data_IF_912926659705
#
_entry.id   IF_912926659705
#
_cell.length_a   1.000
_cell.length_b   1.000
_cell.length_c   1.000
_cell.angle_alpha   90.00
_cell.angle_beta   90.00
_cell.angle_gamma   90.00
#
_symmetry.space_group_name_H-M   'P 1'
#
loop_
_entity.id
_entity.type
_entity.pdbx_description
1 polymer ?
#
# COMPACT_ATOMS: atom_id res chain seq x y z
N UNK A 1 -15.82 28.24 55.83
CA UNK A 1 -15.93 28.03 54.25
C UNK A 1 -16.32 26.36 53.74
N UNK A 2 -16.73 26.14 52.75
CA UNK A 2 -16.86 24.95 52.66
C UNK A 2 -16.36 24.72 50.78
N UNK A 3 -15.32 23.37 51.03
CA UNK A 3 -14.74 23.20 49.92
C UNK A 3 -15.26 21.91 48.94
N UNK A 4 -16.15 22.15 47.70
CA UNK A 4 -16.66 21.31 47.05
C UNK A 4 -15.90 20.87 45.83
N UNK A 5 -16.14 19.92 45.49
CA UNK A 5 -15.61 18.87 44.32
C UNK A 5 -15.38 20.26 42.91
N UNK A 6 -13.76 19.97 42.61
CA UNK A 6 -13.61 20.88 41.91
C UNK A 6 -14.82 20.23 40.23
N UNK A 7 -15.09 21.76 39.42
CA UNK A 7 -15.94 20.83 38.28
C UNK A 7 -14.80 21.04 37.08
N UNK A 8 -14.33 20.48 36.63
CA UNK A 8 -12.65 20.77 35.99
C UNK A 8 -12.58 19.74 34.53
N UNK A 9 -14.07 18.93 34.19
CA UNK A 9 -14.21 18.06 32.90
C UNK A 9 -14.50 18.98 31.60
N UNK A 10 -14.29 20.33 31.71
CA UNK A 10 -14.35 21.17 30.57
C UNK A 10 -12.57 21.71 30.65
N UNK A 11 -11.61 21.14 31.16
CA UNK A 11 -10.59 21.64 31.39
C UNK A 11 -10.03 20.59 30.41
N UNK A 12 -9.05 20.62 29.51
CA UNK A 12 -8.38 19.54 29.03
C UNK A 12 -7.12 19.89 28.03
N UNK A 13 -5.74 19.35 28.29
CA UNK A 13 -4.49 19.88 27.89
C UNK A 13 -4.36 18.24 26.85
N UNK A 14 -4.32 18.44 25.75
CA UNK A 14 -4.37 17.79 24.86
C UNK A 14 -2.69 17.69 23.86
N UNK A 15 -1.97 17.16 24.08
CA UNK A 15 -0.60 17.00 23.19
C UNK A 15 -0.75 16.38 22.05
N UNK A 16 0.15 16.11 20.97
CA UNK A 16 0.24 15.12 19.64
C UNK A 16 1.80 14.78 19.30
N UNK A 17 1.27 13.86 19.30
CA UNK A 17 2.88 12.38 18.88
C UNK A 17 3.80 13.14 17.88
N UNK A 18 2.80 13.52 17.22
CA UNK A 18 3.23 13.72 15.80
C UNK A 18 3.97 14.87 15.29
N UNK A 19 3.79 15.64 16.91
CA UNK A 19 5.11 16.85 17.12
C UNK A 19 6.46 16.83 18.32
N UNK A 20 6.91 15.32 18.40
CA UNK A 20 7.91 14.74 19.37
C UNK A 20 8.72 14.11 18.50
N UNK A 21 8.46 14.32 17.28
CA UNK A 21 10.06 13.48 16.25
C UNK A 21 10.88 14.39 16.34
N UNK A 22 12.05 13.18 16.87
CA UNK A 22 13.29 13.78 16.98
C UNK A 22 13.73 14.56 18.53
N UNK A 23 13.78 15.71 18.28
CA UNK A 23 14.32 16.83 19.22
C UNK A 23 12.77 17.66 19.47
N UNK A 24 11.55 17.42 18.75
CA UNK A 24 10.38 18.20 18.89
C UNK A 24 9.46 17.86 20.29
N UNK A 25 9.02 19.23 20.57
CA UNK A 25 7.60 18.59 21.50
C UNK A 25 6.45 19.54 21.34
N UNK A 26 5.46 18.99 22.06
CA UNK A 26 4.07 19.45 21.67
C UNK A 26 3.62 20.15 23.36
N UNK A 27 3.35 21.36 23.09
CA UNK A 27 2.59 22.03 24.62
C UNK A 27 1.34 22.20 24.31
N UNK A 28 0.66 21.88 25.38
CA UNK A 28 -1.01 22.38 26.25
C UNK A 28 -1.21 23.00 27.24
N UNK A 29 -1.89 23.77 27.36
CA UNK A 29 -2.30 24.56 28.67
C UNK A 29 -3.78 24.62 29.13
N UNK A 30 -4.07 24.82 30.35
CA UNK A 30 -5.24 24.91 30.97
C UNK A 30 -5.48 25.49 32.32
N UNK A 31 -6.35 26.56 32.20
CA UNK A 31 -6.33 27.17 33.33
C UNK A 31 -7.25 26.52 34.47
N UNK A 32 -6.98 26.07 35.92
CA UNK A 32 -7.54 25.78 36.82
C UNK A 32 -8.30 26.53 37.99
N UNK A 33 -7.55 27.76 37.91
CA UNK A 33 -8.09 28.98 38.55
C UNK A 33 -9.19 29.31 38.81
N UNK A 34 -10.15 29.24 37.94
CA UNK A 34 -11.75 29.80 38.23
C UNK A 34 -12.64 28.61 38.40
N UNK A 35 -11.85 27.06 38.36
CA UNK A 35 -12.24 26.08 38.72
C UNK A 35 -12.48 26.01 39.93
N UNK A 36 -10.94 26.19 40.74
CA UNK A 36 -10.76 25.84 41.97
C UNK A 36 -11.50 27.33 43.44
N UNK A 37 -11.55 28.29 42.10
CA UNK A 37 -12.82 29.54 43.29
C UNK A 37 -14.18 29.35 42.96
N UNK A 38 -14.60 28.36 42.24
CA UNK A 38 -15.87 28.30 42.29
C UNK A 38 -15.82 27.19 43.07
N UNK A 39 -15.11 26.16 43.28
CA UNK A 39 -15.04 25.09 44.29
C UNK A 39 -15.26 25.87 45.69
N UNK A 40 -14.74 26.69 45.78
CA UNK A 40 -14.44 27.30 47.29
C UNK A 40 -15.51 27.97 47.48
N UNK A 41 -16.87 27.91 48.29
CA UNK A 41 -17.14 29.00 49.18
C UNK A 41 -17.54 29.30 50.05
N UNK A 42 -17.16 30.64 50.67
CA UNK A 42 -16.75 31.05 51.75
C UNK A 42 -17.89 31.14 52.49
N UNK A 43 -17.62 31.41 53.75
CA UNK A 43 -18.59 31.82 55.00
C UNK A 43 -17.77 33.09 55.75
N UNK A 44 -18.19 34.35 55.40
CA UNK A 44 -17.79 35.54 56.21
C UNK A 44 -18.61 35.83 57.52
N UNK A 45 -19.03 34.79 58.06
CA UNK A 45 -19.70 35.52 59.80
C UNK A 45 -20.24 36.26 59.54
N UNK A 46 -20.87 36.92 60.93
CA UNK A 46 -21.42 37.92 61.14
C UNK A 46 -20.82 39.36 60.47
N UNK A 47 -19.63 38.96 60.12
CA UNK A 47 -18.61 40.55 59.58
C UNK A 47 -18.81 40.68 58.57
N UNK A 48 -19.52 39.93 57.69
CA UNK A 48 -20.29 40.38 56.53
C UNK A 48 -18.85 39.89 55.09
N UNK A 49 -19.41 40.32 54.05
CA UNK A 49 -18.12 39.53 52.72
C UNK A 49 -16.70 40.51 52.71
N UNK A 50 -15.94 39.89 52.66
CA UNK A 50 -14.48 40.20 52.52
C UNK A 50 -14.04 39.64 50.96
N UNK A 51 -12.73 39.06 51.26
CA UNK A 51 -12.21 38.49 50.14
C UNK A 51 -11.51 37.05 50.32
N UNK A 52 -11.90 36.28 48.98
CA UNK A 52 -11.77 34.56 48.79
C UNK A 52 -10.40 34.65 47.38
N UNK A 53 -9.52 34.52 48.12
CA UNK A 53 -8.21 34.05 47.24
C UNK A 53 -7.72 32.95 47.24
N UNK A 54 -7.50 32.15 45.96
CA UNK A 54 -6.27 30.91 45.62
C UNK A 54 -5.22 30.83 45.19
N UNK A 55 -4.34 30.70 45.88
CA UNK A 55 -2.99 30.64 45.64
C UNK A 55 -1.99 28.94 46.33
N UNK A 56 -0.85 29.11 45.79
CA UNK A 56 0.02 28.27 46.32
C UNK A 56 -0.18 26.72 45.73
N UNK A 57 -0.42 26.82 44.69
CA UNK A 57 -0.32 25.38 43.88
C UNK A 57 0.45 24.73 43.67
N UNK A 58 0.41 23.66 43.61
CA UNK A 58 1.60 22.59 43.68
C UNK A 58 1.08 21.56 43.27
N UNK A 59 1.58 20.48 42.19
CA UNK A 59 1.22 18.83 42.22
C UNK A 59 1.37 17.91 43.16
N UNK A 60 1.51 16.88 43.15
CA UNK A 60 1.81 15.80 43.42
C UNK A 60 1.69 14.50 42.52
N UNK A 61 2.34 13.47 42.93
CA UNK A 61 2.27 12.06 42.31
C UNK A 61 1.07 11.27 43.13
N UNK A 62 0.19 11.02 43.30
CA UNK A 62 -0.67 9.95 44.18
C UNK A 62 -0.46 8.38 43.79
N UNK A 63 -0.23 8.14 42.50
CA UNK A 63 0.27 6.94 42.01
C UNK A 63 1.69 7.07 41.13
N UNK A 64 2.89 6.62 41.26
CA UNK A 64 3.94 6.34 40.54
C UNK A 64 3.53 5.81 38.93
N UNK A 65 2.58 4.80 39.03
CA UNK A 65 2.61 4.12 37.54
C UNK A 65 1.49 4.41 36.92
N UNK A 66 1.93 5.50 35.67
CA UNK A 66 1.28 5.55 35.24
C UNK A 66 -0.31 5.14 34.41
N UNK A 67 0.17 4.11 34.04
CA UNK A 67 -0.22 2.87 33.39
C UNK A 67 0.01 3.14 31.35
N UNK A 68 0.68 3.97 31.36
CA UNK A 68 1.13 4.58 29.87
C UNK A 68 2.66 3.55 29.79
N UNK A 69 2.87 3.79 28.36
CA UNK A 69 3.97 3.04 28.00
C UNK A 69 4.71 4.03 26.91
N UNK A 70 6.10 3.72 25.94
CA UNK A 70 6.54 4.71 25.15
C UNK A 70 7.78 4.21 24.75
N UNK A 71 7.59 3.35 23.41
CA UNK A 71 8.41 2.57 23.16
C UNK A 71 8.70 1.42 23.86
N UNK A 72 7.17 0.62 24.56
CA UNK A 72 7.15 -0.56 25.07
C UNK A 72 7.52 -0.13 26.26
N UNK A 73 8.22 0.78 26.58
CA UNK A 73 8.70 0.74 27.97
C UNK A 73 7.70 1.33 28.65
N UNK A 74 7.47 1.17 30.21
CA UNK A 74 6.08 1.77 31.21
C UNK A 74 6.86 3.24 31.17
N UNK A 75 5.85 4.18 31.81
CA UNK A 75 6.56 5.44 32.09
C UNK A 75 5.88 5.29 33.68
N UNK A 76 6.96 6.07 34.27
CA UNK A 76 6.82 5.98 35.55
C UNK A 76 6.98 7.61 36.18
N UNK A 77 5.57 7.84 36.63
CA UNK A 77 5.50 9.45 37.20
C UNK A 77 6.39 9.79 38.63
N UNK A 78 6.96 10.73 38.50
CA UNK A 78 8.08 11.27 39.66
C UNK A 78 7.77 12.71 39.65
N UNK A 79 7.98 13.47 41.37
CA UNK A 79 8.10 14.79 41.49
C UNK A 79 9.24 15.10 41.22
N UNK A 80 9.66 15.93 40.26
CA UNK A 80 10.91 16.67 39.56
C UNK A 80 10.92 17.94 39.98
N UNK A 81 11.33 18.64 41.26
CA UNK A 81 11.00 20.10 41.58
C UNK A 81 9.60 20.29 41.64
N UNK A 82 8.82 21.39 41.28
CA UNK A 82 7.81 21.54 41.31
C UNK A 82 6.71 20.90 40.16
N UNK A 83 7.21 20.38 39.26
CA UNK A 83 6.79 19.82 38.17
C UNK A 83 6.51 17.82 38.44
N UNK A 84 5.78 17.14 38.28
CA UNK A 84 5.68 16.29 37.89
C UNK A 84 6.05 15.81 36.29
N UNK A 85 6.99 14.76 36.07
CA UNK A 85 7.99 13.97 34.87
C UNK A 85 7.22 12.67 35.09
N UNK A 86 6.70 12.36 33.73
CA UNK A 86 6.78 10.68 33.59
C UNK A 86 7.55 10.61 32.61
N UNK A 87 8.63 9.16 32.72
CA UNK A 87 9.56 9.11 32.24
C UNK A 87 10.05 7.68 32.45
N UNK A 88 10.36 7.09 31.14
CA UNK A 88 10.94 5.46 30.94
C UNK A 88 12.10 5.31 31.41
N UNK A 89 13.14 4.04 30.90
CA UNK A 89 14.31 4.03 31.06
C UNK A 89 15.31 4.60 30.15
N UNK A 90 14.68 5.21 29.21
CA UNK A 90 15.07 6.10 27.92
C UNK A 90 15.19 7.35 27.83
N UNK A 91 14.17 7.72 28.74
CA UNK A 91 14.06 9.39 28.97
C UNK A 91 12.63 10.25 29.45
N UNK A 92 12.75 11.31 29.45
CA UNK A 92 11.30 12.47 29.80
C UNK A 92 10.79 12.02 28.14
N UNK A 93 9.08 11.68 28.88
CA UNK A 93 8.17 11.76 27.81
C UNK A 93 7.51 12.42 28.14
N UNK A 94 6.93 12.97 29.11
CA UNK A 94 5.90 14.31 29.44
C UNK A 94 6.54 14.78 30.70
N UNK A 95 6.04 15.93 30.71
CA UNK A 95 6.30 16.99 32.01
C UNK A 95 4.75 17.76 32.39
N UNK A 96 3.83 17.49 33.53
CA UNK A 96 3.44 18.70 33.90
C UNK A 96 3.91 19.31 34.80
N UNK A 97 3.62 21.01 34.74
CA UNK A 97 4.21 22.08 35.05
C UNK A 97 2.52 22.43 35.95
N UNK A 98 2.83 23.91 37.14
CA UNK A 98 1.80 24.76 37.07
C UNK A 98 2.43 25.69 37.66
N UNK A 99 1.98 27.32 37.11
CA UNK A 99 2.30 28.30 37.41
C UNK A 99 1.32 28.97 38.36
N UNK A 100 1.71 30.00 39.41
CA UNK A 100 1.62 30.64 40.56
C UNK A 100 0.03 30.95 40.12
N UNK A 101 -0.40 31.31 39.04
CA UNK A 101 -1.70 31.70 38.60
C UNK A 101 -2.55 30.61 38.44
N UNK A 102 -2.67 29.42 38.37
CA UNK A 102 -3.31 27.88 38.31
C UNK A 102 -3.22 27.38 36.73
N UNK A 103 -2.22 27.84 35.92
CA UNK A 103 -2.21 27.21 34.87
C UNK A 103 -1.40 26.18 34.77
N UNK A 104 -1.95 25.21 34.30
CA UNK A 104 -0.99 23.88 34.02
C UNK A 104 -0.59 24.02 32.74
N UNK A 105 0.57 23.30 32.76
CA UNK A 105 1.24 23.35 30.97
C UNK A 105 1.26 21.59 31.38
N UNK A 106 1.05 21.19 30.17
CA UNK A 106 1.56 19.91 29.66
C UNK A 106 2.29 20.13 28.51
N UNK A 107 3.58 19.35 28.81
CA UNK A 107 4.77 19.24 27.79
C UNK A 107 4.71 17.93 27.73
N UNK A 108 4.66 17.36 26.03
CA UNK A 108 5.29 16.11 25.58
C UNK A 108 6.19 16.14 24.56
N UNK A 109 7.22 15.34 25.21
CA UNK A 109 8.95 15.43 24.37
C UNK A 109 9.30 14.18 23.78
N UNK A 110 8.62 13.02 24.11
CA UNK A 110 8.74 11.69 22.76
C UNK A 110 7.19 11.17 23.20
N UNK A 111 6.84 10.21 22.09
CA UNK A 111 5.41 9.84 21.61
C UNK A 111 5.13 8.39 23.06
N UNK A 112 3.97 8.12 23.14
CA UNK A 112 3.73 6.94 23.75
C UNK A 112 3.10 6.40 23.12
N UNK A 113 3.53 4.88 23.37
CA UNK A 113 2.31 3.89 22.59
C UNK A 113 1.27 3.93 22.85
N UNK A 114 0.37 3.84 22.12
CA UNK A 114 -1.05 3.87 22.27
C UNK A 114 -1.40 2.02 21.63
N UNK A 115 -2.96 1.85 21.66
CA UNK A 115 -3.51 0.76 21.28
C UNK A 115 -3.42 0.84 19.75
N UNK A 116 -3.64 -0.51 18.78
CA UNK A 116 -4.36 -0.52 17.75
C UNK A 116 -5.96 -0.06 17.55
N UNK A 117 -5.97 0.83 15.96
CA UNK A 117 -7.66 1.61 16.32
C UNK A 117 -8.37 0.22 16.02
N UNK A 118 -8.14 -0.86 15.62
CA UNK A 118 -9.12 -1.92 15.65
C UNK A 118 -8.98 -2.46 16.66
N UNK A 119 -8.88 -2.56 17.68
CA UNK A 119 -8.66 -4.02 18.60
C UNK A 119 -9.91 -3.69 19.85
N UNK A 120 -10.48 -2.56 19.84
CA UNK A 120 -11.95 -1.98 20.42
C UNK A 120 -12.55 -1.26 19.49
N UNK A 121 -13.88 -1.26 20.03
CA UNK A 121 -15.28 -0.95 19.51
C UNK A 121 -15.45 0.68 19.60
N UNK A 122 -15.00 0.96 20.06
CA UNK A 122 -14.79 2.80 20.66
C UNK A 122 -13.93 4.04 19.71
N UNK A 123 -13.02 3.45 18.95
CA UNK A 123 -12.41 4.22 18.27
C UNK A 123 -11.83 5.49 18.99
N UNK A 124 -11.12 5.08 19.86
CA UNK A 124 -10.14 6.15 20.52
C UNK A 124 -9.32 6.37 21.03
N UNK A 125 -8.79 4.74 20.78
CA UNK A 125 -7.31 4.46 20.76
C UNK A 125 -6.05 5.10 20.81
N UNK A 126 -7.08 6.57 19.10
CA UNK A 126 -5.54 7.78 18.79
C UNK A 126 -5.97 8.83 19.78
N UNK A 127 -6.71 8.35 21.30
CA UNK A 127 -6.79 9.81 21.73
C UNK A 127 -6.83 8.98 23.57
N UNK A 128 -5.72 8.04 24.06
CA UNK A 128 -5.39 8.25 25.31
C UNK A 128 -5.65 9.63 26.50
N UNK A 129 -5.58 8.92 27.75
CA UNK A 129 -5.75 10.38 28.31
C UNK A 129 -4.94 9.74 30.16
N UNK A 130 -4.08 9.90 30.79
CA UNK A 130 -3.60 9.82 32.23
C UNK A 130 -4.45 9.38 32.83
N UNK A 131 -5.20 8.36 33.63
CA UNK A 131 -6.05 7.63 34.10
C UNK A 131 -6.30 8.68 35.44
N UNK A 132 -7.35 8.76 36.26
CA UNK A 132 -7.42 8.68 37.62
C UNK A 132 -6.64 8.62 38.63
N UNK A 133 -6.50 9.58 40.02
CA UNK A 133 -5.39 9.10 41.04
C UNK A 133 -4.31 9.00 40.77
N UNK A 134 -3.80 9.59 39.88
CA UNK A 134 -2.36 9.21 39.51
C UNK A 134 -1.53 10.78 39.49
N UNK A 135 -2.27 12.00 39.66
CA UNK A 135 -1.58 13.24 39.34
C UNK A 135 -2.95 14.44 40.01
N UNK A 136 -2.35 15.06 41.22
CA UNK A 136 -3.26 15.97 41.83
C UNK A 136 -2.78 17.28 41.56
N UNK A 137 -3.75 18.53 41.87
CA UNK A 137 -3.09 20.00 41.46
C UNK A 137 -3.67 20.34 43.04
N UNK A 138 -3.16 20.39 43.74
CA UNK A 138 -4.15 21.33 44.99
C UNK A 138 -3.60 23.08 45.26
N UNK A 139 -3.95 23.44 45.88
CA UNK A 139 -3.80 24.79 46.20
C UNK A 139 -4.91 25.27 47.80
N UNK A 140 -4.07 26.26 48.23
CA UNK A 140 -4.75 26.67 49.30
C UNK A 140 -5.74 27.64 49.16
N UNK A 141 -6.69 27.94 49.62
CA UNK A 141 -7.84 28.93 49.65
C UNK A 141 -7.92 29.58 50.91
N UNK A 142 -7.81 31.07 50.41
CA UNK A 142 -7.49 31.78 51.91
C UNK A 142 -9.00 32.77 51.91
N UNK A 143 -10.05 32.51 52.87
CA UNK A 143 -11.06 33.76 53.20
C UNK A 143 -10.70 34.87 54.00
N UNK A 144 -10.96 35.82 53.63
CA UNK A 144 -11.03 36.98 54.91
C UNK A 144 -12.45 37.48 54.72
N UNK A 145 -12.71 37.80 56.24
CA UNK A 145 -14.44 38.34 56.17
C UNK A 145 -14.31 40.26 56.79
N UNK A 146 -14.81 40.91 56.89
CA UNK A 146 -15.14 42.57 56.98
C UNK A 146 -14.23 43.12 58.14
N UNK A 147 -13.82 42.73 58.97
CA UNK A 147 -13.11 42.64 59.89
C UNK A 147 -11.59 42.63 60.11
N UNK A 148 -11.54 41.45 58.53
CA UNK A 148 -9.88 40.73 58.42
C UNK A 148 -9.82 39.68 59.26
N UNK A 149 -10.69 38.87 59.60
CA UNK A 149 -10.19 37.39 60.07
C UNK A 149 -9.85 36.64 59.32
N UNK A 150 -9.27 35.73 59.13
CA UNK A 150 -8.70 34.50 58.21
C UNK A 150 -9.24 33.36 58.62
N UNK A 151 -9.58 32.53 57.02
CA UNK A 151 -9.56 31.49 57.30
C UNK A 151 -9.34 30.61 55.93
N UNK A 152 -8.28 29.47 56.25
CA UNK A 152 -7.72 28.65 54.88
C UNK A 152 -7.97 27.57 54.90
N UNK A 153 -8.33 26.77 53.77
CA UNK A 153 -7.97 25.36 53.44
C UNK A 153 -7.68 24.90 52.22
N UNK A 154 -7.42 23.76 51.59
CA UNK A 154 -6.99 22.83 50.66
C UNK A 154 -7.96 22.67 49.69
N UNK A 155 -8.35 23.28 48.48
CA UNK A 155 -9.26 22.35 47.37
C UNK A 155 -8.00 21.90 46.46
N UNK A 156 -8.49 20.65 45.42
CA UNK A 156 -8.12 20.12 45.21
C UNK A 156 -8.30 19.00 43.78
N UNK A 157 -8.05 19.25 42.51
CA UNK A 157 -8.45 18.28 41.15
C UNK A 157 -7.59 17.26 41.14
N UNK A 158 -7.73 16.26 40.48
CA UNK A 158 -7.41 15.00 39.91
C UNK A 158 -7.00 15.69 38.48
N UNK A 159 -6.05 15.45 38.16
CA UNK A 159 -5.47 15.92 36.55
C UNK A 159 -5.93 14.67 35.60
N UNK A 160 -6.55 13.41 35.94
CA UNK A 160 -6.78 12.35 35.26
C UNK A 160 -8.10 12.51 34.71
N UNK A 161 -7.81 12.15 32.93
CA UNK A 161 -8.59 12.80 31.90
C UNK A 161 -8.33 14.37 31.28
N UNK A 162 -7.71 15.02 32.82
CA UNK A 162 -7.62 16.06 31.80
C UNK A 162 -6.58 15.81 30.97
N UNK A 163 -5.09 15.16 31.13
CA UNK A 163 -4.23 15.08 30.61
C UNK A 163 -4.49 14.06 29.62
N UNK A 164 -4.31 14.64 28.01
CA UNK A 164 -4.37 13.40 26.87
C UNK A 164 -3.28 13.89 25.88
N UNK A 165 -3.13 12.17 25.31
CA UNK A 165 -1.98 12.33 23.92
C UNK A 165 -2.86 11.70 22.91
N UNK A 166 -2.72 12.57 21.86
CA UNK A 166 -2.79 12.25 20.80
C UNK A 166 -2.13 11.63 19.64
N UNK A 167 -2.58 10.59 19.15
CA UNK A 167 -1.53 9.73 18.32
C UNK A 167 -0.88 10.26 17.15
N UNK A 168 -0.13 9.73 16.54
CA UNK A 168 0.37 9.64 15.03
C UNK A 168 0.28 8.78 14.17
N UNK A 169 -0.82 7.97 14.12
CA UNK A 169 -1.11 7.35 13.01
C UNK A 169 -0.19 6.21 11.96
N UNK A 170 -0.06 5.82 11.17
CA UNK A 170 0.58 5.42 10.23
C UNK A 170 -0.20 5.95 8.41
N UNK A 171 0.75 6.39 7.94
CA UNK A 171 0.20 6.10 6.48
C UNK A 171 0.79 5.70 5.56
N UNK A 172 0.22 5.40 4.19
CA UNK A 172 0.70 4.77 3.22
C UNK A 172 0.49 5.88 1.71
N UNK A 173 1.20 6.32 0.83
CA UNK A 173 1.16 7.41 -0.17
C UNK A 173 1.64 5.66 -1.46
N UNK A 174 0.74 6.13 -2.45
CA UNK A 174 1.03 4.58 -3.25
C UNK A 174 1.34 5.93 -4.78
N UNK A 175 2.37 5.53 -5.22
CA UNK A 175 2.92 5.99 -6.21
C UNK A 175 2.74 5.46 -7.76
N UNK A 176 2.93 5.46 -8.75
CA UNK A 176 3.33 4.38 -10.05
C UNK A 176 3.95 3.74 -10.10
N UNK A 177 3.36 2.37 -10.24
CA UNK A 177 3.97 1.12 -10.29
C UNK A 177 5.12 1.18 -11.72
N UNK A 178 6.66 0.71 -11.56
CA UNK A 178 7.30 0.79 -12.30
C UNK A 178 7.65 -0.31 -12.92
N UNK A 179 6.52 -0.65 -13.70
CA UNK A 179 5.98 -2.03 -14.24
C UNK A 179 7.58 -2.59 -15.93
N UNK A 180 7.24 -1.73 -16.02
CA UNK A 180 8.11 -1.53 -18.07
C UNK A 180 9.38 -2.57 -18.18
N UNK A 181 10.27 -3.38 -16.76
CA UNK A 181 10.96 -4.36 -16.99
C UNK A 181 10.01 -5.82 -16.82
N UNK A 182 8.99 -6.12 -16.47
CA UNK A 182 8.28 -7.14 -16.40
C UNK A 182 7.66 -7.03 -17.73
N UNK A 183 7.68 -8.35 -18.09
CA UNK A 183 7.36 -9.27 -19.66
C UNK A 183 6.98 -10.51 -19.20
N UNK A 184 5.89 -11.37 -19.94
CA UNK A 184 5.48 -12.16 -19.90
C UNK A 184 5.09 -12.79 -21.55
N UNK A 185 5.96 -13.17 -22.25
CA UNK A 185 6.02 -13.45 -23.59
C UNK A 185 5.67 -14.93 -23.72
N UNK A 186 5.02 -15.75 -24.45
CA UNK A 186 4.42 -16.75 -24.88
C UNK A 186 4.69 -16.82 -26.54
N UNK A 187 4.82 -18.26 -26.96
CA UNK A 187 5.01 -18.79 -28.21
C UNK A 187 3.76 -18.98 -29.45
N UNK A 188 3.50 -18.91 -29.98
CA UNK A 188 2.35 -19.03 -30.81
C UNK A 188 2.55 -20.63 -31.30
N UNK A 189 4.07 -20.74 -31.65
CA UNK A 189 4.33 -22.19 -32.21
C UNK A 189 4.91 -23.07 -31.13
N UNK A 190 4.27 -23.08 -29.95
CA UNK A 190 4.19 -23.95 -28.60
C UNK A 190 3.07 -24.10 -28.51
N UNK A 191 1.89 -23.82 -29.15
CA UNK A 191 0.31 -23.98 -29.04
C UNK A 191 -0.55 -24.72 -30.12
N UNK A 192 0.44 -25.58 -30.96
CA UNK A 192 -0.56 -26.69 -31.72
C UNK A 192 -1.17 -27.27 -30.80
N UNK A 193 -2.04 -27.76 -32.00
CA UNK A 193 -2.99 -29.13 -31.58
C UNK A 193 -3.75 -28.52 -29.57
N UNK A 194 -3.04 -29.45 -28.58
CA UNK A 194 -3.63 -29.32 -27.40
C UNK A 194 -2.39 -28.80 -26.25
N UNK A 195 -1.71 -28.32 -27.53
CA UNK A 195 -0.35 -27.94 -26.68
C UNK A 195 -0.68 -26.42 -26.02
N UNK A 196 0.66 -26.17 -24.90
CA UNK A 196 0.17 -24.76 -24.43
C UNK A 196 1.71 -24.37 -23.89
N UNK A 197 1.39 -22.68 -24.31
CA UNK A 197 3.41 -22.10 -23.64
C UNK A 197 2.63 -21.28 -22.28
N UNK A 198 3.76 -21.26 -21.46
CA UNK A 198 3.58 -20.05 -20.14
C UNK A 198 4.74 -19.78 -19.60
N UNK A 199 4.23 -17.77 -19.96
CA UNK A 199 5.06 -17.73 -19.23
C UNK A 199 4.77 -16.53 -17.50
N UNK A 200 5.72 -16.69 -16.99
CA UNK A 200 5.68 -15.74 -15.61
C UNK A 200 6.40 -14.39 -15.43
N UNK A 201 5.98 -13.19 -14.07
CA UNK A 201 6.79 -12.09 -13.99
C UNK A 201 6.18 -11.56 -12.60
N UNK A 202 7.14 -11.71 -11.82
CA UNK A 202 6.55 -10.75 -10.75
C UNK A 202 6.74 -9.22 -9.93
N UNK A 203 5.03 -9.44 -9.61
CA UNK A 203 4.85 -7.26 -9.45
C UNK A 203 5.09 -7.14 -7.72
N UNK A 204 5.70 -7.98 -7.19
CA UNK A 204 6.13 -7.96 -5.82
C UNK A 204 6.71 -7.14 -5.39
N UNK A 205 8.03 -7.12 -6.26
CA UNK A 205 9.22 -5.59 -5.90
C UNK A 205 8.59 -4.52 -6.46
N UNK A 206 8.13 -4.28 -7.88
CA UNK A 206 7.49 -3.16 -8.27
C UNK A 206 6.39 -2.60 -7.79
N UNK A 207 5.39 -3.45 -6.73
CA UNK A 207 4.24 -2.96 -5.66
C UNK A 207 5.08 -2.48 -4.51
N UNK A 208 5.87 -3.33 -3.38
CA UNK A 208 6.67 -2.37 -2.88
C UNK A 208 7.15 -1.30 -3.07
N UNK A 209 7.66 -1.06 -4.20
CA UNK A 209 8.45 0.05 -4.42
C UNK A 209 7.66 1.25 -4.77
N UNK A 210 6.66 0.83 -5.16
CA UNK A 210 5.26 1.98 -5.47
C UNK A 210 4.91 2.92 -4.37
N UNK A 211 5.16 1.98 -3.00
CA UNK A 211 4.38 2.06 -1.43
C UNK A 211 5.29 2.67 -0.76
N UNK A 212 5.12 4.21 -0.49
CA UNK A 212 5.94 4.87 0.56
C UNK A 212 5.35 4.94 1.75
N UNK A 213 5.75 4.52 2.95
CA UNK A 213 5.26 4.51 4.17
C UNK A 213 5.64 5.77 4.62
N UNK A 214 5.10 6.10 5.82
CA UNK A 214 5.00 6.78 6.99
C UNK A 214 4.99 6.39 8.04
N UNK A 215 5.69 6.37 9.04
CA UNK A 215 5.12 5.30 10.02
C UNK A 215 4.96 6.37 11.93
N UNK A 216 4.42 7.53 11.38
CA UNK A 216 4.40 8.26 12.56
C UNK A 216 5.66 8.81 13.15
N UNK A 217 5.18 8.88 14.38
CA UNK A 217 5.95 9.16 15.84
C UNK A 217 6.74 8.42 16.23
N UNK A 218 5.96 7.22 16.17
CA UNK A 218 5.94 5.61 16.58
C UNK A 218 7.23 4.92 16.18
N UNK A 219 7.17 5.47 15.18
CA UNK A 219 8.72 5.08 14.05
C UNK A 219 8.31 3.05 13.65
N UNK A 220 9.66 2.99 12.90
CA UNK A 220 9.18 1.91 11.55
C UNK A 220 8.24 0.51 12.31
N UNK A 221 7.60 0.25 11.83
CA UNK A 221 7.32 -1.19 11.59
C UNK A 221 7.56 -2.09 10.81
N UNK A 222 6.52 -2.20 9.62
CA UNK A 222 6.02 -2.90 8.88
C UNK A 222 5.83 -2.95 7.45
N UNK A 223 6.13 -2.68 6.05
CA UNK A 223 5.35 -2.07 4.88
C UNK A 223 5.15 -3.73 3.96
N UNK A 224 4.05 -4.16 3.99
CA UNK A 224 3.67 -5.31 3.43
C UNK A 224 2.75 -5.47 2.40
N UNK A 225 2.76 -6.46 0.98
CA UNK A 225 2.07 -6.37 -0.25
C UNK A 225 1.10 -7.50 -0.26
N UNK A 226 -0.01 -7.76 -0.02
CA UNK A 226 -1.29 -9.18 -0.12
C UNK A 226 -2.04 -8.57 -0.94
N UNK A 227 -2.84 -9.91 -0.85
CA UNK A 227 -4.38 -9.43 -1.55
C UNK A 227 -4.70 -9.58 -2.92
N UNK A 228 -3.27 -10.12 -4.02
CA UNK A 228 -2.92 -10.10 -5.19
C UNK A 228 -3.91 -10.42 -6.33
N UNK A 229 -5.03 -9.24 -6.93
CA UNK A 229 -6.18 -9.99 -7.75
C UNK A 229 -5.83 -9.54 -8.90
N UNK A 230 -6.55 -10.31 -9.79
CA UNK A 230 -6.81 -9.34 -11.25
C UNK A 230 -8.27 -8.85 -11.57
N UNK A 231 -8.63 -8.04 -12.59
CA UNK A 231 -9.54 -7.39 -12.98
C UNK A 231 -9.51 -6.91 -14.54
N UNK A 232 -11.00 -7.14 -14.94
CA UNK A 232 -10.91 -7.20 -16.45
C UNK A 232 -11.56 -5.60 -16.20
N UNK A 233 -10.63 -4.48 -16.89
CA UNK A 233 -11.04 -3.08 -17.45
C UNK A 233 -12.02 -3.28 -18.61
N UNK A 234 -11.73 -3.72 -19.70
CA UNK A 234 -12.62 -3.45 -20.72
C UNK A 234 -12.58 -4.90 -21.54
N UNK A 235 -13.59 -5.62 -21.95
CA UNK A 235 -13.56 -7.33 -21.93
C UNK A 235 -13.58 -7.17 -23.61
N UNK A 236 -13.10 -5.93 -24.54
CA UNK A 236 -12.63 -6.15 -25.59
C UNK A 236 -11.02 -6.06 -25.27
N UNK A 237 -10.53 -7.52 -26.06
CA UNK A 237 -8.90 -6.99 -25.82
C UNK A 237 -8.21 -6.38 -26.95
N UNK A 238 -9.24 -6.17 -28.43
CA UNK A 238 -8.71 -6.41 -29.31
C UNK A 238 -7.68 -7.21 -30.34
N UNK A 239 -7.60 -8.04 -29.54
CA UNK A 239 -6.49 -9.26 -30.32
C UNK A 239 -7.51 -10.27 -31.10
N UNK A 240 -7.08 -10.76 -32.00
CA UNK A 240 -8.07 -11.84 -32.30
C UNK A 240 -7.75 -13.42 -32.68
N UNK A 241 -7.93 -14.44 -32.94
CA UNK A 241 -7.48 -15.77 -33.18
C UNK A 241 -8.41 -16.36 -33.75
N UNK A 242 -7.82 -17.34 -35.13
CA UNK A 242 -8.55 -17.67 -36.37
C UNK A 242 -9.68 -16.69 -37.01
N UNK A 243 -9.25 -15.16 -37.12
CA UNK A 243 -10.17 -14.19 -37.37
C UNK A 243 -10.86 -14.24 -36.56
N UNK A 244 -11.20 -14.09 -35.56
CA UNK A 244 -12.63 -14.52 -34.37
C UNK A 244 -11.77 -13.63 -33.26
N UNK A 245 -12.87 -12.80 -32.59
CA UNK A 245 -12.62 -11.82 -31.41
C UNK A 245 -12.33 -12.48 -30.38
N UNK A 246 -11.27 -12.39 -29.29
CA UNK A 246 -11.07 -12.47 -28.49
C UNK A 246 -11.68 -11.61 -27.39
N UNK A 247 -12.56 -12.05 -26.55
CA UNK A 247 -12.75 -11.66 -25.36
C UNK A 247 -12.41 -11.62 -23.86
N UNK A 248 -12.37 -11.02 -22.86
CA UNK A 248 -11.08 -10.80 -21.77
C UNK A 248 -12.71 -10.90 -20.37
N UNK A 249 -12.61 -11.85 -19.79
CA UNK A 249 -13.62 -12.29 -19.23
C UNK A 249 -13.14 -13.00 -17.70
N UNK A 250 -13.58 -12.24 -16.51
CA UNK A 250 -12.84 -12.71 -15.37
C UNK A 250 -13.76 -14.04 -14.39
N UNK A 251 -13.04 -15.03 -14.62
CA UNK A 251 -13.41 -16.28 -14.09
C UNK A 251 -12.59 -17.12 -12.73
N UNK A 252 -13.45 -16.51 -11.70
CA UNK A 252 -13.03 -16.63 -10.21
C UNK A 252 -11.53 -15.89 -10.33
N UNK A 253 -10.81 -16.02 -9.57
CA UNK A 253 -9.54 -15.76 -9.46
C UNK A 253 -8.66 -15.16 -10.75
N UNK A 254 -8.73 -15.87 -12.14
CA UNK A 254 -8.09 -15.40 -13.37
C UNK A 254 -8.49 -14.65 -13.98
N UNK A 255 -8.55 -14.65 -14.89
CA UNK A 255 -9.00 -13.83 -16.32
C UNK A 255 -8.60 -14.54 -17.30
N UNK A 256 -9.88 -15.47 -18.33
CA UNK A 256 -9.80 -16.15 -19.24
C UNK A 256 -9.86 -15.12 -20.38
N UNK A 257 -9.49 -15.34 -21.75
CA UNK A 257 -9.48 -14.97 -22.49
C UNK A 257 -10.05 -15.90 -23.86
N UNK A 258 -11.01 -15.73 -24.50
CA UNK A 258 -11.82 -16.69 -25.29
C UNK A 258 -12.36 -16.26 -26.54
N UNK A 259 -12.56 -16.73 -27.64
CA UNK A 259 -13.38 -16.52 -28.75
C UNK A 259 -13.92 -17.38 -29.02
N UNK A 260 -15.15 -17.45 -29.75
CA UNK A 260 -16.50 -18.56 -29.54
C UNK A 260 -15.90 -19.71 -29.82
N UNK A 261 -15.35 -20.44 -30.03
CA UNK A 261 -14.07 -21.77 -30.73
C UNK A 261 -13.54 -22.12 -29.35
N UNK A 262 -13.39 -20.73 -28.46
CA UNK A 262 -12.57 -21.73 -26.77
C UNK A 262 -11.37 -20.60 -26.10
N UNK A 263 -11.19 -21.13 -25.00
CA UNK A 263 -9.90 -20.26 -24.42
C UNK A 263 -8.86 -20.08 -25.46
N UNK A 264 -7.85 -18.79 -25.39
CA UNK A 264 -7.06 -18.66 -26.27
C UNK A 264 -5.91 -18.33 -25.54
N UNK A 265 -5.94 -17.62 -24.06
CA UNK A 265 -4.72 -17.55 -23.38
C UNK A 265 -5.59 -17.38 -21.70
N UNK A 266 -4.75 -17.60 -20.75
CA UNK A 266 -5.27 -17.53 -19.64
C UNK A 266 -4.08 -16.39 -18.70
N UNK A 267 -4.57 -15.36 -17.83
CA UNK A 267 -3.70 -14.92 -16.77
C UNK A 267 -4.09 -14.79 -15.50
N UNK A 268 -3.09 -15.99 -14.71
CA UNK A 268 -3.54 -15.71 -13.35
C UNK A 268 -2.52 -14.77 -12.47
N UNK A 269 -2.58 -14.74 -10.96
CA UNK A 269 -1.95 -14.15 -10.04
C UNK A 269 -2.02 -15.56 -8.79
N UNK A 270 -1.10 -15.67 -8.18
CA UNK A 270 -0.39 -16.24 -7.14
C UNK A 270 -0.40 -15.30 -5.82
N UNK A 271 -0.22 -16.14 -4.80
CA UNK A 271 -0.76 -15.24 -3.48
C UNK A 271 0.67 -13.93 -3.00
N UNK A 272 1.85 -14.87 -3.88
CA UNK A 272 3.00 -13.98 -3.92
C UNK A 272 3.52 -12.84 -5.03
N UNK A 273 2.20 -12.56 -5.45
CA UNK A 273 2.52 -11.26 -7.12
C UNK A 273 3.22 -12.02 -7.99
N UNK A 274 2.94 -13.12 -8.35
CA UNK A 274 3.99 -13.94 -9.55
C UNK A 274 2.77 -14.03 -10.35
N UNK A 275 2.73 -13.08 -11.50
CA UNK A 275 1.43 -13.41 -12.54
C UNK A 275 1.91 -14.69 -13.51
N UNK A 276 1.05 -15.41 -14.25
CA UNK A 276 1.21 -16.25 -14.82
C UNK A 276 0.29 -16.34 -16.26
N UNK A 277 0.74 -15.97 -17.26
CA UNK A 277 0.16 -15.90 -18.85
C UNK A 277 0.24 -17.34 -19.19
N UNK A 278 -0.46 -18.06 -19.51
CA UNK A 278 -0.76 -19.36 -20.85
C UNK A 278 -1.97 -19.59 -21.82
N UNK A 279 -0.89 -19.32 -22.78
CA UNK A 279 -1.47 -19.82 -23.69
C UNK A 279 -2.02 -20.87 -24.83
N UNK A 280 -3.19 -21.07 -24.75
CA UNK A 280 -3.65 -22.30 -25.30
C UNK A 280 -4.47 -22.38 -26.74
N UNK A 281 -3.76 -21.43 -27.28
CA UNK A 281 -4.18 -21.50 -29.00
C UNK A 281 -3.25 -20.01 -29.37
N UNK A 282 -3.07 -19.71 -30.90
CA UNK A 282 -2.46 -19.15 -31.63
C UNK A 282 -3.15 -17.70 -31.44
N UNK A 283 -2.85 -16.58 -31.16
CA UNK A 283 -3.16 -15.56 -32.04
C UNK A 283 -3.14 -15.09 -33.51
N UNK A 284 -3.71 -13.80 -34.19
CA UNK A 284 -3.59 -13.65 -35.18
C UNK A 284 -2.63 -12.27 -35.11
N UNK A 285 -1.17 -12.30 -36.02
CA UNK A 285 -0.15 -11.39 -36.11
C UNK A 285 -0.69 -10.79 -37.33
N UNK A 286 -0.04 -9.41 -37.79
CA UNK A 286 -0.39 -8.40 -38.74
C UNK A 286 0.67 -9.13 -39.76
N UNK A 287 0.86 -9.21 -40.95
CA UNK A 287 1.47 -9.48 -41.76
C UNK A 287 3.18 -8.80 -42.30
N UNK A 288 3.83 -9.42 -42.40
CA UNK A 288 5.39 -8.54 -41.76
C UNK A 288 5.36 -7.61 -43.17
N UNK A 289 4.71 -7.37 -43.98
CA UNK A 289 4.40 -6.46 -45.25
C UNK A 289 4.22 -5.09 -44.95
N UNK A 290 2.93 -5.05 -43.51
CA UNK A 290 2.46 -4.15 -43.15
C UNK A 290 2.71 -2.62 -43.43
N UNK A 291 4.43 -3.12 -42.64
CA UNK A 291 4.79 -1.43 -42.40
C UNK A 291 6.34 -2.09 -42.98
N UNK A 292 7.26 -1.21 -42.26
CA UNK A 292 8.64 -1.16 -42.86
C UNK A 292 9.27 -1.62 -41.57
N UNK A 293 9.26 -1.82 -40.42
CA UNK A 293 9.97 -2.41 -38.92
C UNK A 293 9.91 -3.85 -38.50
N UNK A 294 8.73 -4.36 -39.87
CA UNK A 294 9.15 -6.21 -39.38
C UNK A 294 9.02 -6.29 -37.82
N UNK A 295 8.09 -5.59 -37.08
CA UNK A 295 7.97 -6.07 -35.71
C UNK A 295 6.80 -6.60 -35.51
N UNK A 296 6.32 -7.13 -36.28
CA UNK A 296 4.59 -7.94 -36.42
C UNK A 296 4.16 -8.78 -36.11
N UNK A 297 5.67 -9.68 -35.78
CA UNK A 297 5.41 -10.97 -35.04
C UNK A 297 5.43 -11.08 -33.66
N UNK A 298 5.60 -9.86 -32.76
CA UNK A 298 5.12 -9.35 -31.16
C UNK A 298 4.19 -8.64 -31.29
N UNK A 299 3.08 -9.10 -30.59
CA UNK A 299 2.08 -8.38 -30.71
C UNK A 299 1.79 -8.64 -28.71
N UNK A 300 1.40 -7.25 -28.01
CA UNK A 300 1.09 -7.34 -26.88
C UNK A 300 -0.21 -7.01 -26.53
N UNK A 301 -1.37 -7.24 -25.53
CA UNK A 301 -2.33 -6.60 -25.10
C UNK A 301 -2.05 -5.20 -24.37
N UNK A 302 -3.21 -4.48 -25.44
CA UNK A 302 -3.09 -3.05 -24.89
C UNK A 302 -3.69 -2.88 -23.26
N UNK A 303 -2.83 -1.26 -23.36
CA UNK A 303 -3.28 -0.51 -22.15
C UNK A 303 -4.83 -0.59 -21.65
N UNK A 304 -5.21 -0.31 -20.41
CA UNK A 304 -6.81 -0.01 -20.14
C UNK A 304 -7.59 -1.68 -20.28
N UNK A 305 -6.90 -3.29 -20.25
CA UNK A 305 -7.68 -4.32 -20.55
C UNK A 305 -7.21 -5.27 -18.97
N UNK A 306 -6.78 -5.32 -18.14
CA UNK A 306 -6.18 -6.02 -16.94
C UNK A 306 -5.69 -5.45 -16.28
N UNK A 307 -6.12 -5.53 -15.14
CA UNK A 307 -5.67 -4.70 -13.28
C UNK A 307 -5.28 -5.25 -12.96
N UNK A 308 -3.76 -5.42 -12.64
CA UNK A 308 -3.55 -6.36 -11.15
C UNK A 308 -3.78 -5.19 -10.18
N UNK A 309 -4.02 -6.05 -8.97
CA UNK A 309 -3.82 -4.68 -8.07
C UNK A 309 -4.29 -5.58 -6.47
N UNK A 310 -3.18 -4.77 -5.75
CA UNK A 310 -3.13 -5.57 -4.01
C UNK A 310 -2.83 -4.33 -3.31
N UNK A 311 -3.58 -5.22 -2.17
CA UNK A 311 -3.21 -4.21 -0.71
C UNK A 311 -1.93 -4.17 -0.37
N UNK A 312 -1.67 -2.64 0.04
CA UNK A 312 -0.22 -2.14 0.99
C UNK A 312 -1.09 -2.06 2.51
N UNK A 313 -0.02 -2.59 3.56
CA UNK A 313 -0.52 -2.60 4.81
C UNK A 313 0.59 -2.07 5.42
N UNK A 314 1.04 -1.16 5.83
CA UNK A 314 1.70 -0.07 6.40
C UNK A 314 1.35 -0.55 8.40
N UNK A 315 2.23 -0.78 9.18
CA UNK A 315 2.25 -1.05 10.72
C UNK A 315 3.49 0.03 11.37
N UNK A 316 3.17 0.54 12.41
CA UNK A 316 4.81 1.58 12.79
C UNK A 316 4.84 0.64 14.08
N UNK A 317 5.58 1.45 15.25
CA UNK A 317 6.28 1.02 16.31
C UNK A 317 5.40 0.35 17.21
N UNK A 318 4.19 0.72 17.37
CA UNK A 318 2.96 0.56 18.56
C UNK A 318 2.06 -0.39 17.96
N UNK A 319 2.02 -0.87 16.54
CA UNK A 319 1.19 -1.59 16.37
C UNK A 319 -0.35 -1.23 15.42
N UNK A 320 -0.20 0.47 15.17
CA UNK A 320 -1.14 0.96 14.30
C UNK A 320 -1.10 0.55 12.64
N UNK A 321 -2.24 0.92 12.16
CA UNK A 321 -2.15 0.26 11.00
C UNK A 321 -2.99 1.18 10.17
N UNK A 322 -2.42 1.00 8.83
CA UNK A 322 -2.89 1.71 7.47
C UNK A 322 -2.87 1.54 6.38
N UNK A 323 -3.66 1.25 5.43
CA UNK A 323 -3.61 0.51 4.48
C UNK A 323 -4.17 1.16 2.95
N UNK A 324 -3.39 1.07 1.71
CA UNK A 324 -3.61 1.38 0.61
C UNK A 324 -3.55 0.55 -0.53
N UNK A 325 -4.22 0.64 -1.59
CA UNK A 325 -4.31 0.11 -3.36
C UNK A 325 -3.51 0.65 -3.86
N UNK A 326 -2.44 -0.70 -4.21
CA UNK A 326 -1.65 -0.64 -5.35
C UNK A 326 -1.90 -0.82 -6.51
N UNK A 327 -2.02 -0.75 -7.51
CA UNK A 327 -2.42 -1.56 -9.03
C UNK A 327 -1.35 -1.31 -10.01
N UNK A 328 -1.37 -1.88 -11.06
CA UNK A 328 -0.54 -2.08 -12.12
C UNK A 328 -1.52 -2.40 -13.71
N UNK A 329 -1.24 -1.57 -14.57
CA UNK A 329 -1.47 -2.29 -15.86
C UNK A 329 -1.01 -3.53 -16.58
N UNK A 330 -1.72 -4.30 -17.06
CA UNK A 330 -0.41 -5.18 -17.60
C UNK A 330 -0.67 -5.34 -18.94
N UNK A 331 -1.21 -3.92 -19.39
CA UNK A 331 -0.47 -3.42 -21.06
C UNK A 331 0.61 -3.19 -21.35
N UNK A 332 1.18 -4.16 -22.45
CA UNK A 332 2.55 -3.92 -23.22
C UNK A 332 3.15 -5.30 -22.15
N UNK A 333 2.75 -5.71 -20.74
CA UNK A 333 3.29 -7.22 -20.39
C UNK A 333 3.17 -8.14 -20.95
N UNK A 334 2.06 -8.52 -21.22
CA UNK A 334 1.07 -9.37 -21.93
C UNK A 334 1.70 -9.68 -23.24
N UNK A 335 2.48 -10.45 -23.72
CA UNK A 335 2.83 -10.25 -25.09
C UNK A 335 2.57 -11.59 -25.50
N UNK A 336 3.39 -12.12 -27.20
CA UNK A 336 2.90 -13.50 -27.65
C UNK A 336 3.57 -12.78 -29.37
N UNK A 337 4.70 -13.76 -29.05
CA UNK A 337 5.55 -13.91 -30.18
C UNK A 337 4.77 -15.03 -31.44
N UNK A 338 4.63 -14.59 -32.59
CA UNK A 338 4.09 -14.98 -34.05
C UNK A 338 4.98 -16.38 -34.12
N UNK A 339 4.48 -17.51 -34.76
CA UNK A 339 5.25 -18.86 -35.30
C UNK A 339 5.47 -18.51 -36.73
N UNK A 340 6.25 -17.40 -37.13
CA UNK A 340 6.46 -17.13 -38.38
C UNK A 340 6.74 -18.81 -39.87
N UNK A 341 6.01 -18.31 -40.84
CA UNK A 341 6.30 -19.17 -41.79
C UNK A 341 7.58 -19.50 -41.96
N UNK A 342 8.71 -20.89 -42.48
CA UNK A 342 9.62 -20.53 -42.88
C UNK A 342 9.83 -21.96 -43.87
N UNK A 343 10.35 -22.24 -44.49
CA UNK A 343 10.84 -23.25 -45.45
C UNK A 343 12.24 -23.95 -45.67
N UNK A 344 12.12 -25.15 -45.06
CA UNK A 344 13.54 -26.04 -45.61
C UNK A 344 13.61 -26.41 -46.59
N UNK A 345 14.89 -26.21 -47.25
CA UNK A 345 14.95 -26.68 -48.51
C UNK A 345 16.17 -28.13 -48.35
N UNK A 346 15.05 -28.97 -48.92
CA UNK A 346 15.82 -30.74 -49.22
C UNK A 346 16.64 -30.47 -49.97
N UNK A 347 17.42 -31.69 -50.31
CA UNK A 347 18.24 -32.26 -51.46
C UNK A 347 17.73 -32.53 -52.47
N UNK A 348 17.62 -32.23 -53.81
CA UNK A 348 16.58 -32.23 -54.72
C UNK A 348 17.07 -33.45 -55.67
N UNK A 349 15.80 -34.31 -55.67
CA UNK A 349 15.80 -35.69 -55.90
C UNK A 349 15.81 -35.67 -57.79
N UNK A 350 16.51 -35.56 -58.08
CA UNK A 350 16.80 -35.11 -59.92
C UNK A 350 16.91 -36.86 -60.43
N UNK A 351 17.32 -37.42 -59.97
CA UNK A 351 18.36 -38.87 -60.62
C UNK A 351 16.91 -39.51 -61.38
N UNK A 352 15.53 -38.99 -61.47
CA UNK A 352 14.81 -39.32 -62.48
C UNK A 352 14.40 -38.48 -63.92
N UNK A 353 15.41 -37.47 -63.72
CA UNK A 353 15.25 -36.68 -64.81
C UNK A 353 16.39 -36.70 -66.21
N UNK A 354 16.17 -37.51 -67.18
CA UNK A 354 17.38 -37.35 -68.17
C UNK A 354 17.00 -36.93 -69.26
N UNK A 355 18.13 -35.42 -70.04
CA UNK A 355 17.76 -34.99 -70.93
C UNK A 355 18.63 -36.00 -71.55
N UNK A 356 18.42 -36.46 -73.29
CA UNK A 356 18.98 -37.49 -74.10
C UNK A 356 18.95 -36.84 -75.89
N UNK A 357 20.02 -36.38 -75.98
CA UNK A 357 19.93 -36.27 -77.48
C UNK A 357 20.51 -36.97 -78.22
N UNK A 358 20.62 -37.39 -79.56
CA UNK A 358 21.29 -38.47 -80.89
C UNK A 358 22.07 -38.04 -81.52
N UNK A 359 23.22 -38.15 -81.58
CA UNK A 359 24.42 -37.46 -82.37
C UNK A 359 23.76 -37.38 -83.97
N UNK A 360 23.26 -38.47 -84.03
CA UNK A 360 22.24 -38.96 -85.66
C UNK A 360 21.80 -37.95 -86.28
N UNK A 361 21.06 -36.86 -85.31
CA UNK A 361 20.11 -35.88 -85.94
C UNK A 361 21.19 -34.50 -86.23
N UNK A 362 22.37 -34.64 -85.84
CA UNK A 362 22.65 -33.22 -85.63
C UNK A 362 23.49 -32.41 -86.93
N UNK A 363 23.65 -33.42 -88.19
CA UNK A 363 24.23 -33.20 -89.58
C UNK A 363 23.82 -31.92 -89.94
N UNK A 364 25.21 -31.15 -90.61
CA UNK A 364 25.40 -30.26 -91.06
C UNK A 364 24.11 -29.13 -90.15
N UNK A 365 23.43 -28.29 -91.14
CA UNK A 365 22.62 -27.51 -90.06
C UNK A 365 21.96 -27.57 -89.15
N UNK A 366 21.19 -29.02 -88.92
CA UNK A 366 20.24 -29.78 -88.03
C UNK A 366 20.72 -29.67 -86.46
N UNK A 367 20.05 -29.64 -85.42
CA UNK A 367 19.99 -29.61 -84.12
C UNK A 367 18.63 -30.73 -83.82
N UNK A 368 19.66 -31.19 -82.37
CA UNK A 368 18.96 -32.30 -81.34
C UNK A 368 18.25 -31.38 -80.40
N UNK A 369 17.14 -31.28 -79.57
CA UNK A 369 16.83 -30.68 -78.48
C UNK A 369 16.10 -31.51 -77.53
N UNK A 370 16.55 -31.68 -76.14
CA UNK A 370 15.87 -32.68 -75.36
C UNK A 370 16.01 -31.65 -74.07
N UNK A 371 14.18 -31.53 -73.94
CA UNK A 371 13.55 -30.63 -72.23
C UNK A 371 12.98 -31.30 -71.58
N UNK A 372 13.19 -31.16 -70.15
CA UNK A 372 12.81 -31.75 -69.19
C UNK A 372 12.87 -30.64 -68.03
N UNK A 373 11.49 -30.78 -67.75
CA UNK A 373 11.19 -29.90 -66.23
C UNK A 373 11.88 -30.59 -65.09
N UNK A 374 12.51 -29.39 -64.14
CA UNK A 374 13.24 -29.83 -63.05
C UNK A 374 12.11 -29.22 -61.86
N UNK A 375 10.86 -28.26 -62.32
CA UNK A 375 9.87 -28.19 -61.35
C UNK A 375 9.15 -28.93 -60.71
N UNK A 376 8.94 -29.85 -61.04
CA UNK A 376 8.16 -30.70 -59.83
C UNK A 376 9.45 -31.30 -58.42
N UNK A 377 10.70 -31.65 -59.29
CA UNK A 377 11.83 -32.19 -58.45
C UNK A 377 12.09 -30.53 -57.49
N UNK A 378 12.26 -29.43 -57.65
CA UNK A 378 12.17 -28.46 -57.06
C UNK A 378 11.47 -28.24 -55.83
N UNK A 379 9.79 -28.46 -56.26
CA UNK A 379 8.68 -28.04 -55.47
C UNK A 379 9.13 -29.35 -54.09
N UNK A 380 9.14 -30.80 -54.89
CA UNK A 380 9.19 -31.68 -53.84
C UNK A 380 10.67 -31.41 -52.81
N UNK A 381 11.53 -30.70 -53.32
CA UNK A 381 12.58 -30.31 -52.51
C UNK A 381 11.83 -29.08 -51.28
N UNK A 382 11.34 -28.51 -51.28
CA UNK A 382 10.68 -27.68 -50.47
C UNK A 382 9.57 -28.08 -49.44
N UNK A 383 10.00 -27.88 -48.43
CA UNK A 383 8.90 -28.20 -47.31
C UNK A 383 8.81 -27.01 -46.55
N UNK A 384 7.54 -26.37 -46.86
CA UNK A 384 6.77 -25.34 -46.05
C UNK A 384 6.73 -25.79 -44.52
N UNK A 385 6.60 -24.86 -43.42
CA UNK A 385 5.92 -25.16 -42.05
C UNK A 385 5.59 -23.97 -42.42
N UNK A 386 4.05 -24.11 -42.22
CA UNK A 386 3.13 -22.15 -42.63
C UNK A 386 2.88 -21.73 -40.92
N UNK A 387 3.40 -22.07 -39.70
CA UNK A 387 3.60 -21.25 -38.56
C UNK A 387 2.05 -22.45 -37.94
N UNK A 388 1.75 -21.73 -36.53
CA UNK A 388 0.58 -22.69 -35.95
C UNK A 388 -0.58 -22.05 -36.46
N UNK A 389 -0.94 -21.03 -37.17
CA UNK A 389 -2.23 -20.31 -37.64
C UNK A 389 -2.62 -21.42 -39.30
N UNK A 390 -1.51 -21.91 -39.57
CA UNK A 390 -1.43 -22.89 -40.95
C UNK A 390 -1.28 -22.01 -42.41
N UNK A 391 -1.89 -22.90 -43.26
CA UNK A 391 -1.70 -22.44 -44.60
C UNK A 391 -2.83 -21.30 -44.81
N UNK A 392 -2.29 -20.48 -45.55
CA UNK A 392 -3.10 -19.16 -46.20
C UNK A 392 -4.32 -20.41 -47.13
N UNK A 393 -5.65 -19.67 -46.85
CA UNK A 393 -6.48 -20.26 -48.29
C UNK A 393 -6.33 -20.30 -49.57
N UNK A 394 -6.93 -21.33 -50.14
CA UNK A 394 -6.16 -21.03 -51.60
C UNK A 394 -6.81 -19.69 -52.36
N UNK A 395 -6.17 -19.00 -52.91
CA UNK A 395 -6.47 -18.49 -53.94
C UNK A 395 -6.99 -18.82 -55.09
#
# INVERSE_FOLDING_TARGET
MTINAVADGGITLTTQDAQTIDAASDTATGSFAAAFLAAAVPSYGADGPGTTTVSGYSLSVTDSNSGLTSNGLAITLTKVGSDIVGSTSAGEVFRISVASNGTVTLTQSAELDHLPEDVDNSNDNNLISLANGKVLLSATVTVVDGDNDTATGTVSADLGGNIRFEDDVPSVTINAVADGGITLTTQDAQTIDAASDTATGSFAAAFLAAAVPSYGADGPGTTTVSGYSLSVTDSNSGLTSNGLAITLTKVGSDIVSSTSAGEVFRISVASNGTVTLTQSAELDHLPEDVDNSNDNNLISLANGKVLLSATVTVVDGDNDTATGTVSADLGGNIRFEDDVPSVTINAVADGGITLTTQDAQTIDAASDTATGSFAAAFLAAAVPSYGADGPAPPR
#
